data_IF_452314717000
#
_entry.id   IF_452314717000
#
_cell.length_a   1.000
_cell.length_b   1.000
_cell.length_c   1.000
_cell.angle_alpha   90.00
_cell.angle_beta   90.00
_cell.angle_gamma   90.00
#
_symmetry.space_group_name_H-M   'P 1'
#
loop_
_entity.id
_entity.type
_entity.pdbx_description
1 polymer ?
#
# COMPACT_ATOMS: atom_id res chain seq x y z
N UNK A 1 -55.22 18.97 15.08
CA UNK A 1 -53.76 19.25 16.64
C UNK A 1 -52.54 18.77 15.11
N UNK A 2 -51.73 20.17 15.23
CA UNK A 2 -50.83 20.35 14.63
C UNK A 2 -49.12 19.82 15.43
N UNK A 3 -48.79 19.08 15.14
CA UNK A 3 -47.17 19.06 15.50
C UNK A 3 -46.03 18.18 14.73
N UNK A 4 -45.16 18.96 14.08
CA UNK A 4 -44.71 18.17 12.84
C UNK A 4 -43.20 17.72 13.59
N UNK A 5 -43.03 16.80 13.33
CA UNK A 5 -41.88 16.07 13.60
C UNK A 5 -40.65 16.36 12.67
N UNK A 6 -39.73 16.96 13.20
CA UNK A 6 -38.59 17.87 12.35
C UNK A 6 -37.44 16.75 12.35
N UNK A 7 -36.85 16.84 10.75
CA UNK A 7 -36.29 15.74 9.96
C UNK A 7 -34.34 15.82 11.23
N UNK A 8 -34.07 14.86 11.34
CA UNK A 8 -33.01 14.25 12.07
C UNK A 8 -32.64 14.49 10.95
N UNK A 9 -31.36 15.61 10.37
CA UNK A 9 -30.29 15.28 9.31
C UNK A 9 -29.11 14.74 9.90
N UNK A 10 -28.89 13.61 10.19
CA UNK A 10 -27.97 13.02 10.59
C UNK A 10 -26.62 13.41 9.16
N UNK A 11 -26.02 14.62 9.89
CA UNK A 11 -25.04 15.03 8.68
C UNK A 11 -23.36 13.73 9.05
N UNK A 12 -23.11 12.79 8.10
CA UNK A 12 -22.28 12.23 8.59
C UNK A 12 -20.93 13.28 7.83
N UNK A 13 -20.57 13.20 8.33
CA UNK A 13 -18.91 14.02 8.29
C UNK A 13 -18.02 12.95 7.87
N UNK A 14 -17.99 12.14 6.01
CA UNK A 14 -17.08 11.57 5.81
C UNK A 14 -15.64 12.39 5.66
N UNK A 15 -15.05 11.74 7.28
CA UNK A 15 -13.03 12.25 7.31
C UNK A 15 -12.64 11.04 5.95
N UNK A 16 -12.77 11.85 4.77
CA UNK A 16 -11.71 11.62 3.80
C UNK A 16 -9.98 11.18 4.17
N UNK A 17 -10.15 10.30 5.51
CA UNK A 17 -7.93 10.15 5.61
C UNK A 17 -7.62 9.78 4.29
N UNK A 18 -7.02 10.86 3.67
CA UNK A 18 -6.51 10.48 2.61
C UNK A 18 -5.42 9.40 2.46
N UNK A 19 -5.48 7.99 2.58
CA UNK A 19 -4.66 6.81 2.37
C UNK A 19 -3.40 7.06 1.80
N UNK A 20 -2.52 7.23 2.63
CA UNK A 20 -0.81 7.93 2.19
C UNK A 20 -0.42 6.85 1.16
N UNK A 21 -0.60 6.61 0.27
CA UNK A 21 -0.63 6.04 -1.23
C UNK A 21 0.92 5.56 -0.68
N UNK A 22 1.49 3.90 -0.20
CA UNK A 22 2.90 3.94 -0.49
C UNK A 22 2.98 4.41 -1.60
N UNK A 23 4.19 5.33 -1.76
CA UNK A 23 4.87 5.58 -2.74
C UNK A 23 6.07 4.69 -2.86
N UNK A 24 6.01 3.96 -4.19
CA UNK A 24 7.00 3.18 -4.72
C UNK A 24 8.64 4.18 -4.72
N UNK A 25 9.55 3.20 -4.77
CA UNK A 25 10.57 3.54 -4.91
C UNK A 25 10.56 4.35 -6.49
N UNK A 26 11.49 5.20 -7.07
CA UNK A 26 11.36 5.77 -7.98
C UNK A 26 12.07 4.73 -9.34
N UNK A 27 12.65 4.17 -8.92
CA UNK A 27 13.27 2.72 -9.73
C UNK A 27 12.08 1.50 -9.88
N UNK A 28 10.84 1.93 -9.59
CA UNK A 28 9.77 1.00 -9.19
C UNK A 28 9.45 0.89 -11.11
N UNK A 29 9.27 -0.27 -11.49
CA UNK A 29 8.67 -0.43 -12.40
C UNK A 29 7.18 -1.19 -12.90
N UNK A 30 7.00 -2.04 -11.59
CA UNK A 30 5.12 -2.47 -11.83
C UNK A 30 4.85 -1.93 -10.16
N UNK A 31 3.61 -1.74 -10.72
CA UNK A 31 2.95 -2.18 -8.94
C UNK A 31 1.96 -3.08 -9.12
N UNK A 32 1.77 -3.57 -7.93
CA UNK A 32 0.35 -4.58 -7.78
C UNK A 32 -0.35 -4.08 -6.74
N UNK A 33 -1.90 -3.90 -6.73
CA UNK A 33 -2.54 -3.42 -5.82
C UNK A 33 -3.10 -4.55 -4.90
N UNK A 34 -2.94 -4.45 -3.47
CA UNK A 34 -2.86 -5.43 -2.68
C UNK A 34 -4.42 -5.95 -2.52
N UNK A 35 -5.00 -7.09 -2.49
CA UNK A 35 -6.03 -7.26 -3.05
C UNK A 35 -6.59 -7.99 -1.34
N UNK A 36 -7.90 -8.35 -0.66
CA UNK A 36 -8.30 -9.27 0.04
C UNK A 36 -7.86 -9.93 0.39
N UNK A 37 -6.99 -10.93 -0.64
CA UNK A 37 -7.12 -11.96 -0.46
C UNK A 37 -5.76 -12.51 -0.18
N UNK A 38 -5.07 -11.41 -0.45
CA UNK A 38 -3.67 -11.42 0.26
C UNK A 38 -3.13 -10.94 1.63
N UNK A 39 -2.90 -11.78 2.19
CA UNK A 39 -2.68 -12.28 3.79
C UNK A 39 -1.72 -11.59 4.67
N UNK A 40 -0.42 -11.38 4.26
CA UNK A 40 0.56 -11.28 4.52
C UNK A 40 1.69 -10.96 3.44
N UNK A 41 2.92 -9.94 3.55
CA UNK A 41 3.65 -9.74 2.98
C UNK A 41 4.21 -10.88 2.49
N UNK A 42 4.67 -11.71 2.76
CA UNK A 42 5.72 -13.24 2.48
C UNK A 42 4.68 -13.70 1.30
N UNK A 43 3.65 -14.47 1.70
CA UNK A 43 2.77 -14.85 0.69
C UNK A 43 2.55 -13.91 -0.76
N UNK A 44 2.63 -12.57 -0.09
CA UNK A 44 1.99 -11.17 -1.49
C UNK A 44 3.34 -11.08 -2.22
N UNK A 45 4.88 -11.41 -1.61
CA UNK A 45 5.69 -11.53 -2.24
C UNK A 45 5.98 -12.48 -2.85
N UNK A 46 5.99 -13.81 -2.71
CA UNK A 46 5.81 -15.03 -3.75
C UNK A 46 5.01 -14.84 -4.64
N UNK A 47 3.91 -14.75 -4.68
CA UNK A 47 2.78 -14.60 -5.30
C UNK A 47 3.17 -13.58 -6.55
N UNK A 48 3.98 -12.86 -6.36
CA UNK A 48 4.67 -11.75 -6.99
C UNK A 48 6.38 -12.26 -7.76
N UNK A 49 6.45 -13.47 -7.69
CA UNK A 49 7.93 -14.14 -7.65
C UNK A 49 8.89 -13.09 -7.07
N UNK A 50 8.95 -12.61 -5.88
CA UNK A 50 9.77 -11.79 -5.45
C UNK A 50 9.97 -12.00 -3.67
N UNK A 51 11.19 -11.62 -3.30
CA UNK A 51 11.13 -11.87 -1.68
C UNK A 51 10.81 -11.06 -0.92
N UNK A 52 10.55 -11.30 0.34
CA UNK A 52 10.09 -10.41 1.25
C UNK A 52 10.85 -8.89 1.48
N UNK A 53 12.86 -9.51 1.18
CA UNK A 53 13.35 -8.60 1.84
C UNK A 53 13.20 -7.26 0.23
N UNK A 54 13.01 -8.21 -0.71
CA UNK A 54 12.86 -7.27 -1.88
C UNK A 54 11.66 -5.95 -1.68
N UNK A 55 10.66 -6.63 -1.14
CA UNK A 55 9.21 -6.55 -1.17
C UNK A 55 9.48 -4.85 -0.08
N UNK A 56 10.37 -5.50 0.82
CA UNK A 56 10.40 -4.26 2.00
C UNK A 56 11.46 -3.03 1.23
N UNK A 57 12.37 -3.69 0.53
CA UNK A 57 13.60 -2.76 -0.12
C UNK A 57 12.98 -2.02 -1.11
N UNK A 58 11.83 -2.26 -1.61
CA UNK A 58 10.80 -1.52 -2.67
C UNK A 58 9.97 -0.43 -2.21
N UNK A 59 9.77 -0.94 -1.22
CA UNK A 59 8.38 -0.50 -0.23
C UNK A 59 8.92 0.72 1.29
N UNK A 60 9.38 1.29 1.32
CA UNK A 60 10.27 1.98 2.44
C UNK A 60 8.89 2.03 3.37
N UNK A 61 7.75 2.45 3.13
CA UNK A 61 6.65 2.73 3.97
C UNK A 61 5.97 1.50 4.81
N UNK A 62 5.93 0.45 3.76
CA UNK A 62 6.25 -0.67 4.10
C UNK A 62 6.88 -1.28 5.75
N UNK A 63 6.35 -1.87 6.83
CA UNK A 63 6.57 -2.29 8.36
C UNK A 63 7.36 -3.61 8.15
N UNK A 64 9.07 -3.82 8.82
CA UNK A 64 9.50 -4.96 8.49
C UNK A 64 8.30 -6.16 9.36
N UNK A 65 7.28 -5.57 10.43
CA UNK A 65 6.41 -6.35 11.17
C UNK A 65 5.18 -7.03 10.29
N UNK A 66 5.05 -6.40 8.81
CA UNK A 66 3.98 -6.22 8.12
C UNK A 66 2.76 -6.12 8.68
N UNK A 67 2.56 -5.06 9.43
CA UNK A 67 1.51 -4.79 10.12
C UNK A 67 0.63 -4.04 9.52
N UNK A 68 1.14 -3.44 8.20
CA UNK A 68 -0.11 -2.20 7.12
C UNK A 68 0.58 -2.58 5.81
N UNK A 69 0.31 -3.99 5.51
CA UNK A 69 -0.26 -4.31 4.10
C UNK A 69 -1.33 -4.48 3.60
N UNK A 70 -2.46 -2.94 3.36
CA UNK A 70 -3.20 -2.47 3.70
C UNK A 70 -4.04 -2.75 2.21
N UNK A 71 -5.07 -3.16 2.24
CA UNK A 71 -6.05 -3.25 0.86
C UNK A 71 -6.33 -1.94 0.01
N UNK A 72 -6.12 -2.32 -1.21
CA UNK A 72 -5.77 -1.52 -2.35
C UNK A 72 -5.08 -0.20 -2.50
N UNK A 73 -4.00 -0.79 -1.69
CA UNK A 73 -2.34 0.10 -1.85
C UNK A 73 -1.67 -0.57 -2.95
N UNK A 74 -0.88 0.18 -3.49
CA UNK A 74 -0.27 -0.35 -4.61
C UNK A 74 1.33 -0.40 -4.09
N UNK A 75 1.54 -1.70 -4.23
CA UNK A 75 2.73 -2.32 -4.12
C UNK A 75 3.78 -2.50 -5.04
N UNK A 76 5.45 -2.00 -5.00
CA UNK A 76 6.31 -2.24 -5.79
C UNK A 76 6.34 -4.02 -6.04
N UNK A 77 6.65 -4.60 -6.66
CA UNK A 77 6.73 -5.64 -7.24
C UNK A 77 8.40 -5.90 -8.32
N UNK A 78 8.64 -5.02 -8.89
CA UNK A 78 9.67 -4.68 -9.61
C UNK A 78 10.18 -3.75 -10.34
N UNK A 79 11.79 -3.46 -10.81
CA UNK A 79 12.28 -2.54 -10.27
C UNK A 79 13.07 -2.43 -11.22
N UNK A 80 13.66 -1.70 -12.12
CA UNK A 80 14.40 -1.01 -13.07
C UNK A 80 15.81 -2.07 -12.30
N UNK A 81 16.65 -2.65 -12.89
CA UNK A 81 18.12 -3.24 -12.23
C UNK A 81 19.13 -1.66 -11.78
N UNK A 82 18.84 -1.75 -10.71
CA UNK A 82 20.15 -0.56 -10.60
C UNK A 82 21.33 -1.22 -11.55
N UNK A 83 21.80 -0.05 -12.31
CA UNK A 83 23.39 -0.41 -12.69
C UNK A 83 24.13 -0.50 -11.23
N UNK A 84 25.00 -1.89 -11.61
CA UNK A 84 25.94 -1.99 -10.32
C UNK A 84 26.91 -0.61 -10.17
N UNK A 85 26.39 0.13 -9.07
CA UNK A 85 27.14 1.22 -8.52
C UNK A 85 28.92 0.55 -9.03
N UNK A 86 29.70 0.99 -9.94
CA UNK A 86 31.03 0.71 -9.32
C UNK A 86 31.74 1.15 -8.12
N UNK A 87 32.19 0.43 -6.83
CA UNK A 87 32.45 0.74 -5.85
C UNK A 87 33.50 1.51 -6.13
N UNK A 88 33.87 2.30 -5.39
CA UNK A 88 35.02 3.33 -5.87
C UNK A 88 35.89 2.77 -4.96
N UNK A 89 37.03 2.64 -5.87
CA UNK A 89 38.57 1.98 -5.28
C UNK A 89 39.14 3.11 -4.29
#
# INVERSE_FOLDING_TARGET
>A
MKFSATLLVLAAVASSAMAVVPKPIKECTKTVIVKPTDTGCIQFAEANGITFKQLLAWNYKLSPKCDNLDVNEPMCVSIKPLKPIKKPE
#
